data_IF_158354758371
#
_entry.id   IF_158354758371
#
_cell.length_a   1.000
_cell.length_b   1.000
_cell.length_c   1.000
_cell.angle_alpha   90.00
_cell.angle_beta   90.00
_cell.angle_gamma   90.00
#
_symmetry.space_group_name_H-M   'P 1'
#
loop_
_entity.id
_entity.type
_entity.pdbx_description
1 polymer ?
#
# COMPACT_ATOMS: atom_id res chain seq x y z
N UNK A 1 2.23 12.71 37.81
CA UNK A 1 1.06 12.29 37.54
C UNK A 1 -0.12 12.42 38.33
N UNK A 2 -1.38 12.86 38.32
CA UNK A 2 -2.52 13.35 39.28
C UNK A 2 -4.07 12.70 38.39
N UNK A 3 -4.71 12.16 38.94
CA UNK A 3 -5.97 11.89 38.82
C UNK A 3 -7.01 12.93 38.87
N UNK A 4 -7.87 13.45 37.79
CA UNK A 4 -8.73 13.88 37.95
C UNK A 4 -9.85 13.77 38.21
N UNK A 5 -10.67 14.53 39.18
CA UNK A 5 -12.07 14.38 39.93
C UNK A 5 -13.08 14.57 38.62
N UNK A 6 -13.51 13.70 39.32
CA UNK A 6 -15.23 12.92 38.26
C UNK A 6 -15.80 13.37 38.90
N UNK A 7 -15.92 13.13 40.47
CA UNK A 7 -17.01 12.88 40.98
C UNK A 7 -18.65 13.69 40.69
N UNK A 8 -17.65 15.24 40.30
CA UNK A 8 -18.67 16.33 40.11
C UNK A 8 -19.02 16.82 38.87
N UNK A 9 -18.82 15.67 38.06
CA UNK A 9 -18.70 16.06 36.69
C UNK A 9 -19.74 14.39 35.96
N UNK A 10 -19.62 13.49 36.41
CA UNK A 10 -20.55 12.00 36.09
C UNK A 10 -21.12 11.53 37.05
N UNK A 11 -21.96 10.75 36.38
CA UNK A 11 -22.40 9.91 37.40
C UNK A 11 -22.04 9.02 38.03
N UNK A 12 -21.47 9.04 38.79
CA UNK A 12 -20.81 7.75 39.78
C UNK A 12 -21.79 6.19 40.41
N UNK A 13 -21.59 5.43 39.42
CA UNK A 13 -22.27 4.15 39.52
C UNK A 13 -21.18 3.30 40.78
N UNK A 14 -22.00 2.99 41.55
CA UNK A 14 -21.36 1.85 42.83
C UNK A 14 -21.90 0.50 42.64
N UNK A 15 -20.91 -0.11 42.45
CA UNK A 15 -21.61 -1.49 42.14
C UNK A 15 -20.28 -2.43 42.74
N UNK A 16 -20.77 -3.28 43.39
CA UNK A 16 -19.95 -4.35 44.06
C UNK A 16 -18.36 -3.69 44.86
N UNK A 17 -18.79 -2.90 45.75
CA UNK A 17 -17.03 -2.54 45.99
C UNK A 17 -16.11 -1.79 44.70
N UNK A 18 -16.50 -1.31 44.18
CA UNK A 18 -15.90 -0.52 42.80
C UNK A 18 -16.51 1.03 42.44
N UNK A 19 -16.02 1.52 42.64
CA UNK A 19 -16.21 3.41 41.99
C UNK A 19 -16.26 2.83 40.49
N UNK A 20 -17.09 3.63 39.97
CA UNK A 20 -17.07 3.98 38.09
C UNK A 20 -18.21 5.02 37.72
N UNK A 21 -17.48 5.56 36.83
CA UNK A 21 -18.27 6.64 36.03
C UNK A 21 -18.66 6.58 34.88
N UNK A 22 -20.21 7.21 34.56
CA UNK A 22 -20.50 6.44 33.32
C UNK A 22 -20.71 7.97 32.92
N UNK A 23 -20.20 7.83 31.47
CA UNK A 23 -20.66 9.10 30.17
C UNK A 23 -21.89 7.90 29.13
N UNK A 24 -22.46 8.88 28.84
CA UNK A 24 -23.49 8.69 28.16
C UNK A 24 -23.93 9.54 27.04
N UNK A 25 -24.23 9.52 25.81
CA UNK A 25 -24.65 10.34 24.03
C UNK A 25 -25.35 11.55 24.57
N UNK A 26 -25.77 11.84 25.86
CA UNK A 26 -26.28 13.18 26.36
C UNK A 26 -25.56 14.34 27.03
N UNK A 27 -24.46 13.55 27.74
CA UNK A 27 -23.41 14.13 28.31
C UNK A 27 -22.37 13.26 28.03
N UNK A 28 -21.60 13.63 27.12
CA UNK A 28 -20.38 13.12 26.37
C UNK A 28 -19.07 13.92 26.28
N UNK A 29 -19.22 15.08 27.39
CA UNK A 29 -18.21 15.55 27.29
C UNK A 29 -17.75 16.25 29.09
N UNK A 30 -16.73 15.98 28.98
CA UNK A 30 -16.32 16.79 30.67
C UNK A 30 -14.86 17.74 30.32
N UNK A 31 -15.19 18.65 31.13
CA UNK A 31 -14.96 20.06 31.08
C UNK A 31 -13.98 19.91 32.48
N UNK A 32 -12.70 20.20 32.51
CA UNK A 32 -12.16 20.87 33.72
C UNK A 32 -11.38 22.09 33.75
N UNK A 33 -11.63 23.08 34.64
CA UNK A 33 -11.26 24.70 35.15
C UNK A 33 -10.41 24.77 36.18
N UNK A 34 -9.37 25.53 35.83
CA UNK A 34 -8.39 25.99 36.59
C UNK A 34 -7.29 25.39 37.11
N UNK A 35 -6.49 24.08 36.24
CA UNK A 35 -5.80 23.14 36.09
C UNK A 35 -4.46 23.50 36.45
N UNK A 36 -4.42 24.75 36.12
CA UNK A 36 -2.46 25.16 36.46
C UNK A 36 -1.28 24.45 36.38
N UNK A 37 -1.27 23.70 34.85
CA UNK A 37 -0.85 22.29 34.90
C UNK A 37 -0.21 22.29 33.56
N UNK A 38 0.83 21.99 33.27
CA UNK A 38 1.84 21.18 32.39
C UNK A 38 1.15 20.10 32.04
N UNK A 39 0.55 20.17 30.28
CA UNK A 39 0.36 18.15 30.04
C UNK A 39 1.18 18.07 28.98
N UNK A 40 1.74 16.58 29.55
CA UNK A 40 2.21 16.09 28.42
C UNK A 40 1.62 14.83 27.55
N UNK A 41 0.63 14.16 28.59
CA UNK A 41 -0.13 13.10 28.36
C UNK A 41 -1.48 13.11 29.32
N UNK A 42 -2.44 12.80 28.29
CA UNK A 42 -3.70 11.62 29.61
C UNK A 42 -3.58 9.92 29.13
N UNK A 43 -4.20 9.81 30.25
CA UNK A 43 -4.23 8.40 30.51
C UNK A 43 -5.82 8.07 31.11
N UNK A 44 -6.71 7.26 29.72
CA UNK A 44 -7.76 7.27 30.26
C UNK A 44 -8.13 5.32 30.12
N UNK A 45 -8.43 5.57 31.84
CA UNK A 45 -8.95 4.29 31.97
C UNK A 45 -10.35 4.22 32.28
N UNK A 46 -10.65 2.81 31.62
CA UNK A 46 -12.01 2.24 31.33
C UNK A 46 -12.05 0.86 32.42
N UNK A 47 -13.47 1.30 32.60
CA UNK A 47 -13.96 0.21 33.69
C UNK A 47 -13.37 -1.29 32.79
N UNK A 48 -13.29 -2.52 33.24
CA UNK A 48 -13.07 -3.84 32.64
C UNK A 48 -14.40 -4.32 31.94
N UNK A 49 -15.71 -3.76 32.86
CA UNK A 49 -16.80 -4.40 31.80
C UNK A 49 -17.00 -3.50 30.83
N UNK A 50 -16.26 -2.49 30.53
CA UNK A 50 -16.84 -1.94 29.40
C UNK A 50 -16.66 -2.84 27.68
N UNK A 51 -17.51 -3.07 27.43
CA UNK A 51 -17.77 -3.52 26.15
C UNK A 51 -16.07 -3.57 24.82
N UNK A 52 -15.85 -4.39 24.29
CA UNK A 52 -14.57 -3.47 23.34
C UNK A 52 -14.90 -2.96 21.96
N UNK A 53 -14.60 -1.50 22.16
CA UNK A 53 -15.01 -0.74 21.35
C UNK A 53 -13.83 0.07 21.04
N UNK A 54 -13.95 1.11 19.43
CA UNK A 54 -12.67 1.94 19.67
C UNK A 54 -13.68 3.25 19.49
N UNK A 55 -13.26 4.31 20.78
CA UNK A 55 -13.71 5.72 20.86
C UNK A 55 -13.44 6.79 20.76
N UNK A 56 -13.88 7.79 19.56
CA UNK A 56 -13.34 8.64 18.80
C UNK A 56 -13.35 9.04 20.18
N UNK A 57 -11.91 10.29 20.34
CA UNK A 57 -11.94 10.98 21.39
C UNK A 57 -11.05 11.88 20.78
N UNK A 58 -11.88 13.42 21.11
CA UNK A 58 -11.32 14.49 21.16
C UNK A 58 -11.21 15.92 22.39
N UNK A 59 -9.64 16.20 22.54
CA UNK A 59 -8.83 17.04 23.82
C UNK A 59 -9.15 18.45 23.11
N UNK A 60 -9.29 19.13 23.78
CA UNK A 60 -8.97 20.53 24.07
C UNK A 60 -8.39 21.25 24.88
N UNK A 61 -8.27 22.01 24.44
CA UNK A 61 -7.37 23.03 26.30
C UNK A 61 -7.06 24.48 26.09
N UNK A 62 -7.34 25.33 26.82
CA UNK A 62 -6.42 26.80 26.83
C UNK A 62 -5.16 26.31 27.49
N UNK A 63 -3.71 27.11 26.78
CA UNK A 63 -2.32 27.20 27.60
C UNK A 63 -2.18 28.69 27.26
N UNK A 64 -0.77 28.92 27.59
CA UNK A 64 -0.46 29.94 27.94
C UNK A 64 0.13 30.97 26.24
N UNK A 65 -0.19 29.82 25.30
CA UNK A 65 -0.30 30.38 23.61
C UNK A 65 -1.83 30.70 22.85
N UNK A 66 -2.79 30.09 23.50
CA UNK A 66 -4.01 29.90 23.22
C UNK A 66 -4.71 30.19 24.49
N UNK A 67 -5.81 31.23 24.64
CA UNK A 67 -6.72 31.98 25.44
C UNK A 67 -8.08 31.29 25.01
N UNK A 68 -8.25 31.12 24.36
CA UNK A 68 -9.54 30.05 24.02
C UNK A 68 -9.20 28.68 23.49
N UNK A 69 -10.05 27.28 23.71
CA UNK A 69 -9.89 26.16 23.24
C UNK A 69 -9.92 25.95 21.62
N UNK A 70 -8.39 25.75 21.97
CA UNK A 70 -7.81 24.69 20.56
C UNK A 70 -7.56 23.22 20.93
N UNK A 71 -7.21 22.63 19.62
CA UNK A 71 -7.14 21.52 19.45
C UNK A 71 -5.83 20.91 19.76
N UNK A 72 -5.31 19.75 20.53
CA UNK A 72 -3.78 19.08 20.86
C UNK A 72 -3.80 17.88 19.76
N UNK A 73 -3.81 18.01 18.65
CA UNK A 73 -3.66 15.96 17.96
C UNK A 73 -2.55 16.90 16.44
N UNK A 74 -1.57 15.55 16.00
CA UNK A 74 -1.13 15.80 14.93
C UNK A 74 -1.93 15.97 13.71
N UNK A 75 -1.31 16.77 13.01
CA UNK A 75 -1.95 17.19 11.19
C UNK A 75 -2.63 15.91 10.93
N UNK A 76 -3.51 16.15 11.09
CA UNK A 76 -4.45 15.55 9.72
C UNK A 76 -5.60 16.55 9.21
N UNK A 77 -5.85 17.27 7.98
CA UNK A 77 -6.75 17.66 7.30
C UNK A 77 -8.07 17.62 8.08
N UNK A 78 -8.43 18.00 8.59
CA UNK A 78 -9.65 17.17 9.35
C UNK A 78 -10.00 17.81 11.18
N UNK A 79 -11.12 17.00 11.68
CA UNK A 79 -11.68 17.07 12.87
C UNK A 79 -10.37 16.06 13.52
N UNK A 80 -9.82 16.70 14.63
CA UNK A 80 -8.79 16.24 14.77
C UNK A 80 -9.16 15.11 16.28
N UNK A 81 -9.36 13.84 15.89
CA UNK A 81 -9.65 12.83 16.67
C UNK A 81 -8.70 11.99 17.25
N UNK A 82 -8.54 11.46 18.10
CA UNK A 82 -7.75 10.44 18.84
C UNK A 82 -8.77 8.95 18.90
N UNK A 83 -8.51 7.96 18.22
CA UNK A 83 -8.95 6.47 18.53
C UNK A 83 -8.69 5.81 19.47
N UNK A 84 -9.57 5.64 20.58
CA UNK A 84 -8.72 4.87 21.62
C UNK A 84 -9.98 3.83 21.84
N UNK A 85 -9.14 2.93 21.53
CA UNK A 85 -9.51 1.52 22.00
C UNK A 85 -9.53 1.17 23.39
N UNK A 86 -11.14 0.34 23.86
CA UNK A 86 -11.25 0.10 25.19
C UNK A 86 -10.44 -0.99 25.77
N UNK A 87 -9.82 -1.98 24.83
CA UNK A 87 -9.53 -3.14 25.43
C UNK A 87 -7.72 -2.86 24.96
N UNK A 88 -7.15 -1.89 24.84
CA UNK A 88 -5.65 -1.63 24.33
C UNK A 88 -5.19 -0.93 25.30
N UNK A 89 -4.65 -0.78 25.91
CA UNK A 89 -3.70 0.02 26.80
C UNK A 89 -3.09 1.02 26.47
N UNK A 90 -2.27 0.84 25.32
CA UNK A 90 -1.22 1.58 24.54
C UNK A 90 -2.68 3.13 23.66
N UNK A 91 -3.29 2.88 23.54
CA UNK A 91 -4.37 3.47 22.33
C UNK A 91 -4.80 4.28 23.80
N UNK A 92 -4.96 4.41 25.31
CA UNK A 92 -5.30 4.98 26.08
C UNK A 92 -4.66 6.21 26.86
N UNK A 93 -3.48 5.61 26.45
CA UNK A 93 -2.35 7.10 26.82
C UNK A 93 -2.31 8.49 25.43
N UNK A 94 -2.90 9.10 25.31
CA UNK A 94 -3.21 10.26 24.34
C UNK A 94 -1.66 11.80 25.43
N UNK A 95 -0.80 11.82 23.72
CA UNK A 95 -0.35 12.64 23.92
C UNK A 95 -0.65 13.59 23.21
N UNK A 96 -0.76 14.96 24.19
CA UNK A 96 -0.93 16.38 24.40
C UNK A 96 0.08 17.16 24.28
N UNK A 97 0.17 18.15 23.35
CA UNK A 97 1.13 19.08 22.85
C UNK A 97 0.87 20.63 23.12
N UNK A 98 0.70 20.98 24.98
CA UNK A 98 0.35 22.25 25.29
C UNK A 98 1.83 23.12 25.36
N UNK A 99 1.62 24.52 25.22
CA UNK A 99 2.70 25.76 25.32
C UNK A 99 2.69 26.14 26.67
N UNK A 100 3.55 25.80 27.82
CA UNK A 100 3.46 26.33 29.09
C UNK A 100 2.19 25.59 30.19
N UNK A 101 1.73 26.03 30.05
CA UNK A 101 0.43 26.13 31.48
C UNK A 101 -1.07 26.22 31.08
N UNK A 102 -1.67 24.65 31.17
CA UNK A 102 -2.58 24.40 30.78
C UNK A 102 -3.69 25.15 32.07
N UNK A 103 -4.26 25.93 31.52
CA UNK A 103 -5.83 26.05 32.78
C UNK A 103 -7.03 25.52 32.48
N UNK A 104 -7.56 25.51 31.39
CA UNK A 104 -8.97 24.29 30.95
C UNK A 104 -8.22 23.25 29.77
N UNK A 105 -9.18 22.58 30.29
CA UNK A 105 -9.01 21.18 29.46
C UNK A 105 -10.39 20.85 29.14
N UNK A 106 -10.82 20.46 28.04
CA UNK A 106 -12.35 19.60 27.96
C UNK A 106 -12.22 18.30 26.39
N UNK A 107 -12.60 17.47 27.20
CA UNK A 107 -12.63 15.55 26.78
C UNK A 107 -14.01 15.93 26.16
N UNK A 108 -13.76 15.03 25.04
CA UNK A 108 -15.26 15.25 24.47
C UNK A 108 -15.42 13.77 23.78
N UNK A 109 -16.10 12.27 24.32
CA UNK A 109 -16.24 11.15 24.00
C UNK A 109 -17.50 10.55 22.94
N UNK A 110 -16.92 9.66 22.10
CA UNK A 110 -18.05 9.35 20.86
C UNK A 110 -18.21 10.02 20.16
N UNK A 111 -18.79 9.73 18.72
CA UNK A 111 -19.85 9.95 18.06
C UNK A 111 -20.91 9.20 18.12
N UNK A 112 -22.02 9.87 16.71
CA UNK A 112 -22.74 8.80 16.47
C UNK A 112 -23.22 7.28 16.42
N UNK A 113 -21.85 6.87 15.92
CA UNK A 113 -21.77 5.29 16.44
C UNK A 113 -21.06 4.26 17.26
N UNK A 114 -20.74 5.31 18.52
CA UNK A 114 -20.28 4.96 19.64
C UNK A 114 -21.48 4.46 20.46
N UNK A 115 -21.07 3.07 21.05
CA UNK A 115 -21.80 2.12 21.66
C UNK A 115 -21.86 2.76 23.41
N UNK A 116 -22.87 3.70 23.87
CA UNK A 116 -22.94 3.87 25.15
C UNK A 116 -23.78 3.23 26.11
N UNK A 117 -23.50 3.34 27.40
CA UNK A 117 -22.60 4.10 28.19
C UNK A 117 -21.48 3.33 28.47
N UNK A 118 -20.28 4.95 28.07
CA UNK A 118 -19.08 4.18 28.17
C UNK A 118 -18.49 4.23 29.86
N UNK A 119 -18.18 3.56 30.30
CA UNK A 119 -17.66 3.62 31.65
C UNK A 119 -15.99 3.88 31.62
N UNK A 120 -15.85 4.41 33.03
CA UNK A 120 -14.85 5.20 33.60
C UNK A 120 -14.14 4.62 34.67
N UNK A 121 -12.99 4.29 34.74
CA UNK A 121 -12.81 4.08 36.37
C UNK A 121 -11.58 5.58 36.58
N UNK A 122 -11.29 6.13 35.87
CA UNK A 122 -10.42 7.34 36.09
C UNK A 122 -10.02 8.15 34.68
N UNK A 123 -9.36 9.43 34.96
CA UNK A 123 -8.59 10.30 33.59
C UNK A 123 -6.97 10.53 34.95
N UNK A 124 -5.86 10.42 34.18
CA UNK A 124 -4.99 10.75 34.80
C UNK A 124 -3.70 11.07 33.75
N UNK A 125 -3.33 12.27 34.09
CA UNK A 125 -3.14 13.40 33.53
C UNK A 125 -1.12 13.19 33.95
N UNK A 126 -0.26 13.59 32.97
CA UNK A 126 0.98 13.20 33.24
C UNK A 126 1.14 11.77 33.91
N UNK A 127 0.80 10.43 32.97
CA UNK A 127 0.53 9.29 33.79
C UNK A 127 1.94 8.68 33.19
N UNK A 128 2.23 9.02 32.53
CA UNK A 128 3.78 8.31 31.68
C UNK A 128 3.63 7.17 31.07
N UNK A 129 3.51 6.72 29.90
CA UNK A 129 2.80 5.15 28.77
C UNK A 129 4.12 4.58 30.17
N UNK A 130 4.09 3.26 30.54
CA UNK A 130 4.76 2.20 30.85
C UNK A 130 5.45 1.69 29.82
N UNK A 131 6.80 1.02 30.04
CA UNK A 131 7.62 0.79 29.14
C UNK A 131 6.96 -0.79 28.82
N UNK A 132 6.81 -0.43 27.44
CA UNK A 132 6.50 -1.82 26.45
C UNK A 132 7.26 -2.09 25.61
N UNK A 133 7.82 -3.72 25.93
CA UNK A 133 8.96 -3.97 24.97
C UNK A 133 8.76 -4.26 23.72
N UNK A 134 8.79 -3.59 22.57
CA UNK A 134 8.23 -3.70 20.78
C UNK A 134 9.67 -4.36 20.36
N UNK A 135 9.46 -5.85 20.41
CA UNK A 135 10.02 -6.95 19.48
C UNK A 135 10.30 -6.26 18.22
N UNK A 136 8.99 -5.88 17.21
CA UNK A 136 9.47 -5.48 16.33
C UNK A 136 10.46 -4.20 16.04
N UNK A 137 10.30 -3.49 16.61
CA UNK A 137 11.50 -2.23 16.81
C UNK A 137 12.69 -2.59 17.26
N UNK A 138 12.90 -3.37 18.21
CA UNK A 138 14.06 -4.17 18.31
C UNK A 138 14.96 -5.10 17.34
N UNK A 139 14.14 -5.59 16.89
CA UNK A 139 14.79 -6.68 15.59
C UNK A 139 15.02 -5.44 14.17
N UNK A 140 14.12 -4.95 14.36
CA UNK A 140 14.53 -3.36 13.17
C UNK A 140 15.56 -3.05 13.09
N UNK A 141 15.88 -2.79 14.68
CA UNK A 141 17.32 -1.85 15.21
C UNK A 141 18.18 -2.81 15.16
N UNK A 142 17.99 -4.25 15.46
CA UNK A 142 19.11 -5.06 15.60
C UNK A 142 19.90 -5.53 14.07
N UNK A 143 18.50 -5.74 13.15
CA UNK A 143 18.96 -5.57 12.09
C UNK A 143 19.55 -4.56 11.04
N UNK A 144 19.06 -3.26 11.24
CA UNK A 144 20.15 -2.48 10.79
C UNK A 144 21.31 -1.98 11.55
N UNK A 145 21.80 -2.09 12.74
CA UNK A 145 22.98 -2.23 13.05
C UNK A 145 24.10 -3.46 12.48
N UNK A 146 23.35 -5.08 12.61
CA UNK A 146 23.98 -5.58 12.01
C UNK A 146 24.27 -5.69 10.18
N UNK A 147 23.58 -4.62 9.97
CA UNK A 147 23.45 -4.23 8.06
C UNK A 147 25.01 -3.39 8.03
N UNK A 148 25.01 -2.35 9.19
CA UNK A 148 25.76 -1.39 9.34
C UNK A 148 27.67 -1.91 9.64
N UNK A 149 27.33 -2.79 10.48
CA UNK A 149 28.81 -4.00 11.12
C UNK A 149 28.98 -4.89 9.68
N UNK A 150 28.26 -5.36 9.13
CA UNK A 150 28.10 -5.99 8.05
C UNK A 150 28.90 -5.24 6.57
N UNK A 151 28.64 -4.13 6.39
CA UNK A 151 28.97 -3.27 5.16
C UNK A 151 29.86 -2.37 5.99
N UNK A 152 30.27 -2.53 7.07
CA UNK A 152 31.59 -1.45 7.77
C UNK A 152 32.79 -1.15 7.02
N UNK A 153 33.34 0.18 6.70
CA UNK A 153 34.48 0.24 6.02
C UNK A 153 35.55 -1.07 6.52
N UNK A 154 36.55 -1.92 5.61
CA UNK A 154 37.33 -2.79 5.85
C UNK A 154 36.67 -4.51 5.93
N UNK A 155 35.61 -4.26 6.44
CA UNK A 155 34.80 -5.54 6.21
C UNK A 155 35.32 -6.78 5.27
N UNK A 156 35.02 -7.78 5.68
CA UNK A 156 35.93 -8.99 4.97
C UNK A 156 34.36 -9.38 3.74
N UNK A 157 33.58 -8.76 3.50
CA UNK A 157 32.83 -8.50 2.72
C UNK A 157 33.36 -8.08 1.19
N UNK A 158 33.82 -6.80 1.57
CA UNK A 158 34.91 -5.89 0.18
C UNK A 158 35.99 -7.23 0.06
N UNK A 159 36.35 -7.82 0.57
CA UNK A 159 37.30 -9.02 0.12
C UNK A 159 37.34 -10.02 -0.37
N UNK A 160 35.58 -10.41 -0.43
CA UNK A 160 35.09 -11.27 -1.14
C UNK A 160 35.17 -10.93 -2.63
N UNK A 161 35.91 -11.21 -3.78
CA UNK A 161 35.65 -11.11 -5.42
C UNK A 161 34.84 -11.94 -5.94
N UNK A 162 34.15 -11.54 -6.78
CA UNK A 162 33.10 -12.08 -7.60
C UNK A 162 33.91 -13.15 -8.64
N UNK A 163 35.03 -12.75 -8.73
CA UNK A 163 35.96 -13.63 -9.88
C UNK A 163 36.83 -15.02 -8.78
N UNK A 164 37.35 -14.59 -7.90
CA UNK A 164 38.24 -14.96 -6.73
C UNK A 164 37.55 -16.68 -6.71
N UNK A 165 36.01 -15.93 -5.65
CA UNK A 165 35.15 -16.67 -4.89
C UNK A 165 33.87 -16.97 -5.40
N UNK A 166 33.69 -17.71 -6.34
CA UNK A 166 32.62 -17.59 -7.44
C UNK A 166 31.27 -18.26 -6.44
N UNK A 167 31.69 -19.36 -6.22
CA UNK A 167 30.90 -20.42 -5.54
C UNK A 167 29.85 -19.45 -4.03
N UNK A 168 30.83 -19.01 -3.45
CA UNK A 168 30.28 -18.25 -2.35
C UNK A 168 30.06 -16.77 -2.83
N UNK A 169 30.30 -16.07 -3.34
CA UNK A 169 29.20 -15.07 -3.97
C UNK A 169 28.18 -15.19 -4.70
N UNK A 170 27.95 -16.46 -5.38
CA UNK A 170 27.11 -16.58 -6.55
C UNK A 170 25.88 -17.32 -5.23
N UNK A 171 26.45 -17.96 -3.91
CA UNK A 171 25.17 -18.23 -3.17
C UNK A 171 24.76 -16.93 -2.14
N UNK A 172 25.56 -16.00 -2.17
CA UNK A 172 25.19 -14.72 -1.23
C UNK A 172 24.25 -14.04 -2.11
N UNK A 173 24.53 -13.94 -3.40
CA UNK A 173 23.66 -13.38 -4.62
C UNK A 173 22.40 -13.72 -4.21
N UNK A 174 22.72 -15.18 -4.56
CA UNK A 174 21.04 -15.69 -4.81
C UNK A 174 20.53 -15.63 -3.51
N UNK A 175 20.95 -15.58 -2.20
CA UNK A 175 20.17 -15.52 -1.09
C UNK A 175 19.74 -14.78 -0.93
N UNK A 176 20.55 -13.22 -1.33
CA UNK A 176 20.01 -11.66 -1.40
C UNK A 176 18.83 -11.23 -2.24
N UNK A 177 19.21 -12.26 -3.05
CA UNK A 177 17.70 -11.96 -4.37
C UNK A 177 16.63 -12.80 -4.15
N UNK A 178 16.91 -13.84 -3.52
CA UNK A 178 15.89 -15.03 -2.60
C UNK A 178 14.62 -14.20 -1.72
N UNK A 179 15.81 -13.13 -0.74
CA UNK A 179 15.45 -12.21 0.05
C UNK A 179 14.33 -11.47 -0.33
N UNK A 180 14.77 -10.28 -1.54
CA UNK A 180 14.36 -9.75 -2.47
C UNK A 180 13.20 -9.88 -2.82
N UNK A 181 12.88 -11.25 -3.20
CA UNK A 181 11.57 -11.71 -3.85
C UNK A 181 10.97 -11.99 -2.56
N UNK A 182 11.50 -12.70 -1.90
CA UNK A 182 10.36 -12.90 -0.40
C UNK A 182 9.72 -11.18 0.17
N UNK A 183 10.50 -11.03 0.50
CA UNK A 183 9.98 -9.44 0.81
C UNK A 183 9.20 -9.11 -0.45
N UNK A 184 9.30 -8.85 -1.39
CA UNK A 184 8.08 -7.97 -2.42
C UNK A 184 6.76 -8.61 -2.82
N UNK A 185 6.80 -9.81 -2.69
CA UNK A 185 5.94 -11.08 -2.76
C UNK A 185 4.90 -10.84 -1.11
N UNK A 186 5.84 -10.90 -0.07
CA UNK A 186 5.37 -10.86 1.42
C UNK A 186 4.52 -9.52 1.14
N UNK A 187 4.98 -8.27 0.43
CA UNK A 187 4.66 -6.80 0.39
C UNK A 187 3.05 -6.52 -0.22
N UNK A 188 3.65 -7.40 -1.11
CA UNK A 188 2.40 -7.26 -2.49
C UNK A 188 0.96 -8.27 -1.73
N UNK A 189 1.45 -9.29 -0.95
CA UNK A 189 -0.05 -10.17 -0.56
C UNK A 189 -0.27 -9.62 0.56
N UNK A 190 0.42 -9.35 1.48
CA UNK A 190 -0.14 -8.99 3.09
C UNK A 190 0.10 -7.37 3.05
N UNK A 191 0.83 -6.39 2.26
CA UNK A 191 0.68 -5.06 2.83
C UNK A 191 0.05 -4.26 1.37
N UNK A 192 0.07 -5.07 0.20
CA UNK A 192 -0.81 -4.23 -0.89
C UNK A 192 -2.30 -3.69 -0.01
N UNK A 193 -2.77 -2.76 -1.68
CA UNK A 193 -4.37 -2.38 -1.16
C UNK A 193 -4.78 -2.98 -1.64
N UNK A 194 -4.52 -4.03 -2.79
CA UNK A 194 -5.05 -5.41 -3.30
C UNK A 194 -6.14 -6.32 -2.31
N UNK A 195 -7.72 -6.36 -2.51
CA UNK A 195 -8.91 -6.51 -1.77
C UNK A 195 -9.01 -8.04 -2.32
N UNK A 196 -8.61 -9.37 -1.49
CA UNK A 196 -9.28 -10.34 -1.72
C UNK A 196 -7.97 -11.34 -2.59
N UNK A 197 -7.06 -11.15 -3.06
CA UNK A 197 -5.70 -11.72 -3.89
C UNK A 197 -5.75 -13.17 -3.19
N UNK A 198 -5.38 -13.22 -2.11
CA UNK A 198 -4.70 -14.28 -1.13
C UNK A 198 -5.91 -15.44 -0.44
N UNK A 199 -7.33 -14.53 -1.05
CA UNK A 199 -8.59 -15.47 -0.24
C UNK A 199 -9.41 -15.99 -1.43
N UNK A 200 -10.26 -17.18 -0.73
CA UNK A 200 -10.98 -17.65 -2.26
C UNK A 200 -12.07 -16.67 -2.78
N UNK A 201 -12.12 -15.41 -2.23
CA UNK A 201 -13.33 -14.44 -2.43
C UNK A 201 -12.80 -12.91 -2.76
N UNK A 202 -11.74 -13.44 -3.54
CA UNK A 202 -11.17 -12.07 -4.43
C UNK A 202 -11.96 -11.90 -5.08
N UNK A 203 -13.04 -11.55 -5.11
CA UNK A 203 -14.26 -11.07 -6.43
C UNK A 203 -14.55 -9.92 -5.65
N UNK A 204 -15.49 -8.97 -6.29
CA UNK A 204 -15.84 -7.57 -5.85
C UNK A 204 -16.97 -7.90 -5.25
N UNK A 205 -17.80 -8.97 -5.03
CA UNK A 205 -19.03 -9.11 -4.62
C UNK A 205 -19.47 -8.85 -5.71
N UNK A 206 -19.96 -8.60 -7.22
CA UNK A 206 -21.26 -8.53 -7.35
C UNK A 206 -20.83 -9.93 -8.65
N UNK A 207 -19.79 -11.05 -8.05
CA UNK A 207 -20.03 -12.05 -9.43
C UNK A 207 -21.46 -12.93 -8.50
N UNK A 208 -22.25 -13.65 -9.54
CA UNK A 208 -23.74 -13.99 -9.53
C UNK A 208 -23.60 -15.13 -9.48
N UNK A 209 -22.01 -16.25 -9.66
CA UNK A 209 -21.59 -17.61 -9.65
C UNK A 209 -21.71 -18.21 -11.00
N UNK A 210 -22.26 -17.18 -12.17
CA UNK A 210 -22.75 -17.77 -13.51
C UNK A 210 -21.39 -17.28 -14.32
N UNK A 211 -20.92 -16.29 -14.42
CA UNK A 211 -19.56 -15.49 -15.39
C UNK A 211 -18.33 -15.80 -14.56
N UNK A 212 -17.28 -15.20 -15.17
CA UNK A 212 -15.85 -15.20 -15.06
C UNK A 212 -16.04 -14.48 -13.52
N UNK A 213 -14.86 -14.86 -12.72
CA UNK A 213 -14.65 -13.93 -11.52
C UNK A 213 -13.97 -13.37 -11.75
N UNK A 214 -14.10 -11.80 -11.27
CA UNK A 214 -13.51 -10.32 -11.72
C UNK A 214 -12.60 -10.23 -10.19
N UNK A 215 -11.58 -10.23 -10.19
CA UNK A 215 -10.49 -9.33 -9.11
C UNK A 215 -10.47 -8.60 -9.18
N UNK A 216 -10.84 -8.02 -7.95
CA UNK A 216 -10.51 -6.00 -7.71
C UNK A 216 -9.41 -5.48 -7.06
N UNK A 217 -9.48 -4.54 -7.67
CA UNK A 217 -8.53 -4.12 -7.03
C UNK A 217 -9.15 -2.39 -6.74
N UNK A 218 -8.42 -2.49 -5.05
CA UNK A 218 -8.87 -0.80 -4.12
C UNK A 218 -8.74 0.22 -5.19
N UNK A 219 -9.54 0.68 -5.22
CA UNK A 219 -9.73 2.36 -5.27
C UNK A 219 -10.65 2.15 -6.54
N UNK A 220 -12.06 1.44 -6.50
CA UNK A 220 -13.07 1.43 -7.03
C UNK A 220 -13.27 1.34 -8.82
N UNK A 221 -11.88 0.96 -8.88
CA UNK A 221 -11.74 1.04 -10.64
C UNK A 221 -12.37 -0.43 -10.72
N UNK A 222 -13.26 -0.86 -11.41
CA UNK A 222 -13.85 -1.50 -11.61
C UNK A 222 -12.67 -1.87 -13.76
N UNK A 223 -11.86 -1.67 -13.40
CA UNK A 223 -10.78 -1.53 -14.76
C UNK A 223 -10.40 -2.96 -14.77
N UNK A 224 -11.77 -3.91 -15.84
CA UNK A 224 -11.42 -5.00 -16.61
C UNK A 224 -11.02 -4.80 -17.41
N UNK A 225 -10.62 -3.95 -18.12
CA UNK A 225 -10.52 -3.40 -19.47
C UNK A 225 -9.60 -4.56 -20.38
N UNK A 226 -8.60 -5.21 -19.35
CA UNK A 226 -7.55 -6.14 -20.18
C UNK A 226 -8.15 -7.39 -20.08
N UNK A 227 -9.74 -8.00 -19.24
CA UNK A 227 -10.11 -8.87 -19.04
C UNK A 227 -11.36 -8.79 -20.26
N UNK A 228 -11.56 -7.71 -20.59
CA UNK A 228 -13.10 -7.71 -21.41
C UNK A 228 -12.39 -7.67 -22.79
N UNK A 229 -11.00 -7.14 -23.12
CA UNK A 229 -10.86 -6.92 -24.39
C UNK A 229 -10.42 -8.51 -24.40
N UNK A 230 -9.63 -9.32 -23.81
CA UNK A 230 -9.25 -10.64 -23.58
C UNK A 230 -10.35 -11.58 -24.48
N UNK A 231 -11.32 -11.51 -23.73
CA UNK A 231 -13.18 -11.99 -23.97
C UNK A 231 -13.51 -11.59 -25.30
N UNK A 232 -12.85 -10.34 -25.77
CA UNK A 232 -13.43 -10.26 -27.11
C UNK A 232 -12.23 -10.51 -28.01
N UNK A 233 -11.07 -10.54 -27.71
CA UNK A 233 -10.47 -11.20 -28.67
C UNK A 233 -10.62 -12.84 -28.63
N UNK A 234 -11.44 -13.64 -27.49
CA UNK A 234 -11.48 -14.84 -28.00
C UNK A 234 -12.50 -15.08 -28.76
N UNK A 235 -13.87 -14.15 -28.96
CA UNK A 235 -14.80 -13.82 -29.76
C UNK A 235 -14.51 -13.17 -30.97
N UNK A 236 -13.07 -13.44 -31.52
CA UNK A 236 -12.95 -13.21 -32.89
C UNK A 236 -12.41 -11.21 -33.25
N UNK A 237 -12.59 -10.09 -31.99
CA UNK A 237 -12.77 -8.65 -32.12
C UNK A 237 -11.74 -8.29 -31.45
N UNK A 238 -11.79 -6.66 -31.67
CA UNK A 238 -10.61 -5.87 -30.81
C UNK A 238 -11.13 -4.89 -30.42
N UNK A 239 -12.49 -4.35 -30.73
CA UNK A 239 -13.29 -3.92 -30.00
C UNK A 239 -13.69 -4.71 -28.53
N UNK A 240 -13.78 -3.68 -27.58
CA UNK A 240 -14.67 -4.16 -26.16
C UNK A 240 -16.24 -4.48 -27.14
N UNK A 241 -16.62 -5.55 -26.21
CA UNK A 241 -17.69 -6.43 -26.25
C UNK A 241 -19.60 -5.08 -25.79
N UNK A 242 -18.47 -4.32 -24.79
CA UNK A 242 -19.61 -3.41 -24.38
C UNK A 242 -19.93 -2.29 -25.31
N UNK A 243 -21.26 -2.02 -25.45
CA UNK A 243 -21.90 -1.11 -26.61
C UNK A 243 -21.98 0.39 -25.81
N UNK A 244 -21.10 1.77 -26.56
CA UNK A 244 -21.84 2.65 -25.84
C UNK A 244 -23.04 3.29 -26.35
N UNK A 245 -23.23 4.14 -25.18
CA UNK A 245 -24.72 4.63 -25.22
C UNK A 245 -25.02 5.42 -26.40
N UNK A 246 -26.17 5.59 -26.78
CA UNK A 246 -26.40 6.48 -28.02
C UNK A 246 -25.96 8.03 -28.63
N UNK A 247 -26.00 8.63 -26.84
CA UNK A 247 -25.50 9.75 -26.79
C UNK A 247 -24.56 10.23 -26.96
N UNK A 248 -23.48 9.13 -26.81
CA UNK A 248 -22.25 9.11 -26.92
C UNK A 248 -22.14 9.14 -28.95
N UNK A 249 -22.50 8.11 -28.91
CA UNK A 249 -22.43 7.86 -30.47
C UNK A 249 -22.47 8.94 -31.20
N UNK A 250 -23.54 9.89 -30.98
CA UNK A 250 -24.66 11.26 -31.25
C UNK A 250 -23.42 12.09 -31.73
N UNK A 251 -22.62 12.35 -30.36
CA UNK A 251 -21.53 13.65 -30.13
C UNK A 251 -21.12 13.90 -31.00
N UNK A 252 -20.65 15.12 -31.57
CA UNK A 252 -19.97 15.74 -32.57
C UNK A 252 -18.60 15.34 -31.99
N UNK A 253 -18.23 15.90 -30.97
CA UNK A 253 -16.62 15.49 -30.04
C UNK A 253 -16.68 14.68 -29.49
N UNK A 254 -16.86 13.43 -29.20
CA UNK A 254 -17.54 12.74 -28.22
C UNK A 254 -15.92 12.35 -26.97
N UNK A 255 -14.94 13.30 -26.86
CA UNK A 255 -13.92 13.39 -26.43
C UNK A 255 -13.86 14.53 -25.35
N UNK A 256 -14.82 15.39 -25.59
CA UNK A 256 -15.54 16.58 -24.73
C UNK A 256 -15.80 15.81 -23.30
N UNK A 257 -14.80 16.10 -22.46
CA UNK A 257 -15.57 15.44 -21.11
C UNK A 257 -16.44 16.30 -20.47
N UNK A 258 -16.34 17.58 -20.28
CA UNK A 258 -17.62 18.31 -19.91
C UNK A 258 -18.77 18.29 -21.19
N UNK A 259 -19.06 18.02 -22.06
CA UNK A 259 -20.25 17.63 -22.43
C UNK A 259 -21.03 16.39 -22.13
N UNK A 260 -19.81 14.85 -21.80
CA UNK A 260 -19.75 13.72 -21.76
C UNK A 260 -20.33 13.81 -19.72
N UNK A 261 -19.89 14.85 -18.98
CA UNK A 261 -20.53 14.56 -17.71
C UNK A 261 -21.84 15.31 -17.66
N UNK A 262 -22.25 16.41 -18.62
CA UNK A 262 -23.18 17.16 -18.26
C UNK A 262 -24.39 15.80 -19.20
N UNK A 263 -24.25 15.28 -20.09
CA UNK A 263 -25.01 14.30 -20.60
C UNK A 263 -25.28 12.79 -20.34
N UNK A 264 -24.38 12.53 -19.53
CA UNK A 264 -24.24 11.41 -18.30
C UNK A 264 -25.51 11.77 -17.28
N UNK A 265 -25.30 12.94 -16.77
CA UNK A 265 -26.41 13.74 -15.61
C UNK A 265 -27.73 13.42 -16.12
N UNK A 266 -28.08 13.92 -17.30
CA UNK A 266 -29.46 14.29 -17.85
C UNK A 266 -30.04 13.23 -18.30
N UNK A 267 -29.12 12.00 -18.61
CA UNK A 267 -29.72 10.41 -19.29
C UNK A 267 -29.67 9.54 -18.36
N UNK A 268 -28.85 9.71 -17.04
CA UNK A 268 -28.09 8.68 -16.16
C UNK A 268 -27.71 7.29 -16.89
N UNK A 269 -27.48 7.54 -18.07
CA UNK A 269 -26.42 6.03 -18.80
C UNK A 269 -25.23 6.53 -18.04
N UNK A 270 -24.54 5.58 -18.37
CA UNK A 270 -22.62 5.59 -17.82
C UNK A 270 -22.33 5.06 -18.96
N UNK A 271 -20.86 5.85 -19.35
CA UNK A 271 -20.05 5.82 -20.20
C UNK A 271 -18.87 5.30 -19.53
N UNK A 272 -18.26 3.89 -20.11
CA UNK A 272 -16.74 3.64 -19.81
C UNK A 272 -15.99 4.53 -20.31
N UNK A 273 -15.10 4.57 -18.89
CA UNK A 273 -14.32 5.42 -18.33
C UNK A 273 -12.91 4.87 -18.87
N UNK A 274 -12.19 5.69 -19.24
CA UNK A 274 -10.38 5.41 -19.29
C UNK A 274 -10.21 4.57 -20.65
N UNK A 275 -11.10 4.56 -21.89
CA UNK A 275 -11.12 3.96 -22.46
C UNK A 275 -11.03 4.87 -24.16
N UNK A 276 -10.56 4.46 -25.31
CA UNK A 276 -11.10 4.66 -26.60
C UNK A 276 -11.76 4.27 -26.95
N UNK A 277 -12.75 5.87 -27.85
CA UNK A 277 -13.99 5.51 -28.61
C UNK A 277 -13.77 5.86 -29.43
N UNK A 278 -14.03 4.97 -31.06
CA UNK A 278 -13.56 5.26 -32.22
C UNK A 278 -14.61 4.52 -33.24
N UNK A 279 -15.63 5.27 -34.67
CA UNK A 279 -16.76 4.73 -34.87
C UNK A 279 -17.92 4.23 -34.08
N UNK A 280 -18.20 4.41 -32.65
CA UNK A 280 -19.06 3.86 -32.76
C UNK A 280 -18.82 2.35 -31.50
N UNK A 281 -17.74 2.56 -31.01
CA UNK A 281 -17.07 1.03 -30.39
C UNK A 281 -16.40 1.45 -29.60
N UNK A 282 -15.83 1.16 -27.85
CA UNK A 282 -14.59 1.05 -27.30
C UNK A 282 -13.72 0.76 -27.68
N UNK A 283 -12.57 1.04 -27.36
CA UNK A 283 -10.86 0.24 -27.29
C UNK A 283 -10.27 0.41 -26.30
N UNK A 284 -9.60 -0.80 -26.04
CA UNK A 284 -8.37 -0.40 -25.06
C UNK A 284 -7.38 -0.09 -25.65
N UNK A 285 -6.88 1.19 -25.14
CA UNK A 285 -5.43 2.08 -25.83
C UNK A 285 -4.52 1.76 -25.03
N UNK A 286 -4.44 1.12 -23.74
CA UNK A 286 -3.28 0.42 -23.36
C UNK A 286 -2.63 -0.84 -24.37
N UNK A 287 -1.14 -0.94 -24.50
CA UNK A 287 -0.57 -2.13 -24.76
C UNK A 287 -1.10 -3.29 -24.85
N UNK A 288 -1.19 -4.09 -25.58
CA UNK A 288 -1.90 -5.10 -26.13
C UNK A 288 -1.08 -6.64 -25.27
N UNK A 289 -0.05 -6.01 -25.28
CA UNK A 289 1.12 -7.38 -24.65
C UNK A 289 0.59 -7.88 -23.45
N UNK A 290 0.11 -6.95 -22.43
CA UNK A 290 0.01 -8.05 -21.14
C UNK A 290 -1.29 -8.76 -21.08
N UNK A 291 -2.30 -8.42 -22.03
CA UNK A 291 -3.89 -9.23 -22.61
C UNK A 291 -3.21 -10.55 -23.19
N UNK A 292 -2.43 -10.12 -24.40
CA UNK A 292 -1.39 -11.49 -25.01
C UNK A 292 -1.01 -13.00 -24.21
N UNK A 293 -0.52 -12.53 -23.44
CA UNK A 293 0.37 -12.78 -22.22
C UNK A 293 0.27 -13.34 -21.12
N UNK A 294 -1.19 -12.94 -20.64
CA UNK A 294 -1.76 -13.36 -19.40
C UNK A 294 -3.11 -13.48 -19.43
N UNK A 295 -3.92 -12.61 -20.18
CA UNK A 295 -5.42 -12.44 -20.13
C UNK A 295 -5.96 -13.94 -21.10
N UNK A 296 -5.83 -13.73 -21.95
CA UNK A 296 -6.28 -14.51 -23.07
C UNK A 296 -5.99 -15.80 -23.09
N UNK A 297 -4.79 -15.97 -22.53
CA UNK A 297 -4.08 -17.75 -22.96
C UNK A 297 -5.10 -18.20 -21.20
N UNK A 298 -5.58 -17.38 -20.18
CA UNK A 298 -5.92 -18.02 -19.18
C UNK A 298 -7.46 -17.59 -19.18
N UNK A 299 -8.12 -16.76 -20.03
CA UNK A 299 -9.23 -17.11 -20.64
C UNK A 299 -9.73 -18.51 -20.88
N UNK A 300 -8.79 -18.18 -22.28
CA UNK A 300 -8.96 -19.26 -22.81
C UNK A 300 -9.16 -21.03 -22.32
N UNK A 301 -8.31 -20.98 -21.36
CA UNK A 301 -7.88 -22.12 -20.93
C UNK A 301 -9.15 -22.62 -19.38
N UNK A 302 -9.51 -21.65 -19.10
CA UNK A 302 -10.23 -21.08 -18.07
C UNK A 302 -11.77 -21.20 -17.79
N UNK A 303 -12.19 -19.93 -18.60
CA UNK A 303 -12.98 -19.45 -19.31
C UNK A 303 -13.34 -18.40 -17.84
N UNK A 304 -12.31 -18.36 -17.29
CA UNK A 304 -12.47 -17.51 -15.84
C UNK A 304 -11.18 -15.64 -16.28
N UNK A 305 -11.75 -14.60 -15.94
CA UNK A 305 -10.78 -13.17 -15.88
C UNK A 305 -8.91 -13.79 -14.71
N UNK A 306 -8.11 -13.38 -15.80
CA UNK A 306 -6.83 -13.24 -15.02
C UNK A 306 -6.75 -12.69 -13.99
N UNK A 307 -6.31 -12.86 -12.43
CA UNK A 307 -5.73 -12.36 -11.70
C UNK A 307 -4.95 -11.06 -11.76
N UNK A 308 -5.17 -9.87 -12.07
CA UNK A 308 -4.15 -8.66 -12.43
C UNK A 308 -2.99 -8.66 -11.82
N UNK A 309 -3.10 -8.92 -10.44
CA UNK A 309 -2.04 -8.82 -9.02
C UNK A 309 -1.07 -10.04 -9.23
N UNK A 310 -1.24 -11.08 -9.66
CA UNK A 310 -0.65 -12.53 -10.06
C UNK A 310 0.17 -11.94 -11.44
N UNK A 311 -0.32 -11.73 -12.22
CA UNK A 311 0.64 -10.95 -13.25
C UNK A 311 1.51 -9.81 -13.16
N UNK A 312 1.08 -8.66 -11.85
CA UNK A 312 2.29 -7.99 -11.39
C UNK A 312 3.30 -8.91 -10.66
N UNK A 313 2.58 -9.29 -9.83
CA UNK A 313 4.16 -10.72 -9.00
C UNK A 313 5.20 -11.07 -9.77
N UNK A 314 4.40 -11.65 -11.02
CA UNK A 314 5.21 -12.59 -11.87
C UNK A 314 6.67 -11.60 -12.93
N UNK A 315 5.41 -10.51 -12.89
CA UNK A 315 6.71 -9.35 -13.92
C UNK A 315 7.38 -9.16 -12.61
N UNK A 316 7.67 -8.85 -11.25
CA UNK A 316 8.54 -7.93 -10.28
C UNK A 316 8.56 -9.11 -10.10
N UNK A 317 8.94 -10.53 -10.17
CA UNK A 317 10.18 -11.14 -9.68
C UNK A 317 10.78 -11.34 -11.18
N UNK A 318 10.49 -11.23 -12.30
CA UNK A 318 11.17 -11.31 -13.29
C UNK A 318 12.29 -10.39 -13.28
N UNK A 319 11.42 -8.91 -13.12
CA UNK A 319 12.54 -8.06 -12.97
C UNK A 319 13.30 -7.85 -11.72
N UNK A 320 13.30 -8.81 -10.91
CA UNK A 320 14.20 -8.29 -9.99
C UNK A 320 15.41 -9.65 -10.26
N UNK A 321 14.99 -10.93 -11.08
CA UNK A 321 15.97 -11.44 -11.62
C UNK A 321 16.95 -11.28 -12.72
N UNK A 322 16.20 -10.39 -13.61
CA UNK A 322 16.52 -9.83 -14.50
C UNK A 322 18.17 -8.87 -13.57
N UNK A 323 17.22 -7.86 -13.69
CA UNK A 323 18.31 -6.53 -12.66
C UNK A 323 19.64 -7.21 -11.74
N UNK A 324 19.63 -8.88 -11.36
CA UNK A 324 20.26 -9.32 -10.79
C UNK A 324 21.36 -10.09 -12.27
N UNK A 325 20.54 -10.94 -12.89
CA UNK A 325 21.95 -11.07 -13.77
C UNK A 325 22.36 -9.82 -14.75
N UNK A 326 21.54 -9.00 -14.90
CA UNK A 326 21.97 -7.96 -15.92
C UNK A 326 23.27 -7.33 -15.43
N UNK A 327 23.15 -6.88 -13.85
CA UNK A 327 24.13 -6.20 -13.11
C UNK A 327 25.85 -7.50 -12.66
N UNK A 328 25.30 -8.96 -12.27
CA UNK A 328 26.22 -9.61 -12.55
C UNK A 328 27.38 -10.06 -13.60
N UNK A 329 26.70 -10.00 -14.88
CA UNK A 329 26.73 -9.60 -15.86
C UNK A 329 27.45 -8.39 -16.62
N UNK A 330 27.50 -7.35 -16.23
CA UNK A 330 27.82 -5.93 -16.11
C UNK A 330 28.92 -6.00 -15.63
N UNK A 331 28.95 -6.54 -14.16
CA UNK A 331 29.80 -6.38 -13.29
C UNK A 331 31.32 -6.92 -14.03
N UNK A 332 31.24 -8.51 -14.33
CA UNK A 332 32.00 -9.55 -14.53
C UNK A 332 32.38 -9.26 -15.75
N UNK A 333 32.09 -8.19 -16.62
CA UNK A 333 32.02 -8.16 -18.27
C UNK A 333 33.46 -6.76 -17.91
N UNK A 334 32.90 -5.95 -17.35
CA UNK A 334 33.42 -4.18 -16.91
C UNK A 334 34.74 -4.33 -16.17
N UNK A 335 34.77 -5.13 -15.31
CA UNK A 335 35.21 -5.09 -13.56
C UNK A 335 35.93 -6.42 -13.34
N UNK A 336 37.04 -6.28 -13.34
CA UNK A 336 38.20 -7.17 -12.83
C UNK A 336 37.84 -7.91 -11.42
N UNK A 337 37.63 -7.13 -10.98
CA UNK A 337 37.83 -6.98 -9.27
C UNK A 337 36.55 -6.27 -8.87
N UNK A 338 35.07 -6.71 -8.93
CA UNK A 338 34.47 -6.48 -8.06
C UNK A 338 34.01 -6.88 -6.59
N UNK A 339 34.34 -6.40 -5.85
CA UNK A 339 33.68 -7.19 -4.52
C UNK A 339 32.36 -7.40 -4.32
N UNK A 340 31.74 -8.43 -3.58
CA UNK A 340 30.55 -8.66 -3.24
C UNK A 340 30.06 -7.87 -2.18
N UNK A 341 30.74 -7.02 -1.21
CA UNK A 341 30.07 -6.00 -0.78
C UNK A 341 29.55 -4.84 -1.43
N UNK A 342 30.40 -4.52 -2.61
CA UNK A 342 30.11 -3.20 -3.99
C UNK A 342 29.15 -3.87 -4.44
N UNK A 343 28.74 -4.73 -5.07
CA UNK A 343 27.85 -5.66 -5.61
C UNK A 343 27.04 -5.62 -4.70
N UNK A 344 26.65 -6.31 -3.82
CA UNK A 344 25.14 -6.07 -3.04
C UNK A 344 24.27 -4.46 -2.62
N UNK A 345 25.89 -3.35 -2.46
CA UNK A 345 25.01 -2.16 -2.12
C UNK A 345 24.46 -1.42 -3.22
N UNK A 346 24.71 -2.28 -4.55
CA UNK A 346 24.72 -1.70 -5.88
C UNK A 346 23.30 -2.32 -6.40
N UNK A 347 22.87 -3.43 -5.50
CA UNK A 347 21.84 -4.58 -6.26
C UNK A 347 20.81 -3.86 -5.40
N UNK A 348 20.94 -3.78 -4.21
CA UNK A 348 19.39 -3.60 -3.76
C UNK A 348 18.92 -2.16 -3.94
N UNK A 349 19.53 -1.20 -3.84
CA UNK A 349 18.93 0.16 -4.28
C UNK A 349 18.35 -0.26 -5.65
N UNK A 350 19.20 -0.39 -6.85
CA UNK A 350 19.21 -0.48 -8.38
C UNK A 350 17.36 -1.45 -8.47
N UNK A 351 17.15 -2.60 -7.47
CA UNK A 351 16.14 -3.24 -7.36
C UNK A 351 14.62 -2.11 -6.94
N UNK A 352 15.05 -1.57 -5.53
CA UNK A 352 14.65 -1.14 -4.24
C UNK A 352 13.68 0.20 -5.07
N UNK A 353 14.94 0.82 -5.44
CA UNK A 353 14.55 2.29 -5.93
C UNK A 353 13.91 2.41 -7.72
N UNK A 354 13.50 1.79 -8.08
CA UNK A 354 13.02 1.66 -9.56
C UNK A 354 11.71 1.39 -9.11
N UNK A 355 11.00 1.39 -8.21
CA UNK A 355 9.47 1.87 -8.45
C UNK A 355 8.50 0.42 -8.15
N UNK A 356 9.31 -0.40 -8.17
CA UNK A 356 8.63 -1.52 -7.83
C UNK A 356 8.07 -1.90 -6.49
N UNK A 357 8.46 -1.13 -5.47
CA UNK A 357 7.29 -1.09 -4.21
C UNK A 357 5.97 -0.11 -4.64
N UNK A 358 5.92 0.89 -5.32
CA UNK A 358 4.96 1.35 -5.19
C UNK A 358 4.11 0.56 -6.53
N UNK A 359 4.66 -0.38 -7.46
CA UNK A 359 3.87 -1.28 -8.34
C UNK A 359 3.54 -2.73 -7.37
N UNK A 360 4.17 -3.07 -6.50
CA UNK A 360 3.98 -4.32 -5.38
C UNK A 360 2.69 -3.19 -4.82
N UNK A 361 2.78 -1.73 -4.21
CA UNK A 361 1.37 -1.92 -3.37
C UNK A 361 0.27 -1.55 -4.14
N UNK A 362 0.16 -1.26 -5.39
CA UNK A 362 -0.61 -0.97 -5.79
C UNK A 362 -0.75 -1.81 -7.43
N UNK A 363 -1.24 -3.45 -7.38
CA UNK A 363 -0.53 -4.19 -8.25
C UNK A 363 -2.26 -4.05 -9.30
N UNK A 364 -2.42 -3.08 -9.42
CA UNK A 364 -3.70 -2.89 -10.86
C UNK A 364 -3.12 -2.88 -12.21
N UNK A 365 -4.62 -2.87 -13.08
CA UNK A 365 -3.75 -3.50 -14.56
C UNK A 365 -3.35 -2.09 -14.75
N UNK A 366 -3.08 -0.86 -14.71
CA UNK A 366 -2.17 -0.01 -14.97
C UNK A 366 -0.49 -0.33 -14.32
N UNK A 367 -0.68 -0.90 -13.11
CA UNK A 367 0.78 -1.76 -13.18
C UNK A 367 1.56 -2.47 -13.49
N UNK A 368 0.00 -3.43 -14.24
CA UNK A 368 0.78 -4.85 -15.10
C UNK A 368 1.92 -4.67 -15.77
N UNK A 369 1.04 -3.42 -17.36
CA UNK A 369 1.94 -3.06 -18.48
C UNK A 369 3.41 -2.43 -18.37
N UNK A 370 3.46 -1.37 -16.81
CA UNK A 370 4.79 -0.79 -16.52
C UNK A 370 5.90 -1.80 -16.02
N UNK A 371 5.00 -3.01 -15.20
CA UNK A 371 6.25 -4.30 -14.65
C UNK A 371 6.17 -5.19 -15.45
N UNK A 372 5.58 -5.53 -16.94
CA UNK A 372 5.97 -6.23 -17.76
C UNK A 372 7.21 -5.42 -18.39
N UNK A 373 6.74 -4.41 -18.78
CA UNK A 373 7.89 -3.64 -19.76
C UNK A 373 9.32 -3.60 -19.15
N UNK A 374 9.28 -2.93 -17.93
CA UNK A 374 10.62 -3.30 -16.56
C UNK A 374 11.11 -4.36 -16.43
N UNK A 375 10.59 -5.55 -16.50
CA UNK A 375 10.70 -7.04 -16.55
C UNK A 375 11.56 -7.23 -18.18
N UNK A 376 11.20 -7.13 -19.23
CA UNK A 376 11.44 -7.23 -20.63
C UNK A 376 12.62 -5.92 -20.78
N UNK A 377 12.73 -5.13 -20.72
CA UNK A 377 13.58 -3.95 -20.64
C UNK A 377 14.88 -4.50 -19.84
N UNK A 378 15.21 -5.22 -18.96
CA UNK A 378 16.30 -5.35 -18.40
C UNK A 378 16.53 -7.02 -18.82
N UNK A 379 15.48 -7.97 -18.99
CA UNK A 379 16.28 -8.65 -19.83
C UNK A 379 16.42 -8.76 -21.56
N UNK A 380 16.52 -7.74 -22.20
CA UNK A 380 16.88 -7.32 -23.46
C UNK A 380 17.90 -7.10 -23.00
N UNK A 381 18.04 -5.75 -21.82
CA UNK A 381 19.59 -5.86 -22.13
C UNK A 381 20.76 -6.56 -21.49
N UNK A 382 20.43 -7.76 -20.58
CA UNK A 382 20.86 -8.69 -20.41
C UNK A 382 21.23 -9.26 -21.83
N UNK A 383 20.55 -9.50 -22.57
CA UNK A 383 20.55 -10.45 -23.70
C UNK A 383 20.77 -10.08 -24.71
N UNK A 384 21.64 -8.47 -25.01
CA UNK A 384 22.78 -7.65 -25.53
C UNK A 384 23.90 -7.96 -25.07
N UNK A 385 23.79 -7.77 -23.54
CA UNK A 385 25.24 -7.95 -23.14
C UNK A 385 25.55 -9.29 -23.14
N UNK A 386 24.70 -10.49 -22.73
CA UNK A 386 24.95 -11.83 -23.37
C UNK A 386 25.83 -12.25 -24.57
N UNK A 387 25.25 -11.30 -26.01
CA UNK A 387 25.44 -11.75 -26.77
C UNK A 387 26.95 -11.20 -27.56
N UNK A 388 27.35 -9.93 -26.75
CA UNK A 388 28.55 -10.16 -27.02
C UNK A 388 29.73 -10.81 -26.81
N UNK A 389 29.48 -11.60 -25.75
CA UNK A 389 30.43 -12.70 -25.39
C UNK A 389 30.04 -14.17 -25.43
N UNK A 390 29.33 -14.87 -26.63
CA UNK A 390 28.48 -16.37 -27.09
C UNK A 390 28.78 -16.07 -28.69
N UNK A 391 29.44 -17.41 -28.74
CA UNK A 391 29.11 -17.41 -30.24
C UNK A 391 27.76 -17.96 -30.97
N UNK A 392 26.64 -17.93 -29.92
CA UNK A 392 25.36 -17.33 -30.66
C UNK A 392 24.73 -16.11 -30.39
N UNK A 393 26.02 -15.27 -31.03
CA UNK A 393 25.25 -13.63 -30.60
C UNK A 393 23.93 -13.49 -31.27
N UNK A 394 23.80 -13.58 -32.75
CA UNK A 394 22.48 -13.31 -33.07
C UNK A 394 21.70 -14.00 -32.40
N UNK A 395 21.00 -14.97 -31.40
CA UNK A 395 20.34 -15.51 -31.04
C UNK A 395 20.01 -14.53 -29.80
N UNK A 396 20.77 -13.83 -28.97
CA UNK A 396 21.09 -13.50 -27.75
C UNK A 396 20.48 -11.67 -28.80
N UNK A 397 20.95 -10.95 -29.60
CA UNK A 397 20.60 -9.59 -29.99
C UNK A 397 19.05 -9.94 -30.46
N UNK A 398 18.43 -10.88 -31.52
CA UNK A 398 17.40 -11.36 -32.20
C UNK A 398 16.37 -11.07 -30.64
N UNK A 399 16.22 -11.67 -29.63
CA UNK A 399 15.68 -12.17 -28.07
C UNK A 399 16.12 -10.27 -27.41
N UNK A 400 17.05 -10.09 -27.50
CA UNK A 400 17.26 -8.46 -26.73
C UNK A 400 16.28 -7.83 -27.43
N UNK A 401 16.49 -7.93 -28.70
CA UNK A 401 15.23 -6.95 -29.97
C UNK A 401 13.68 -7.18 -29.47
N UNK A 402 13.80 -8.55 -29.36
CA UNK A 402 12.16 -8.64 -29.47
C UNK A 402 11.59 -8.21 -27.58
N UNK A 403 12.49 -8.15 -26.95
CA UNK A 403 12.16 -8.07 -25.51
C UNK A 403 11.38 -6.86 -25.17
N UNK A 404 12.91 -5.80 -26.07
CA UNK A 404 12.68 -4.22 -26.35
C UNK A 404 11.66 -3.73 -27.18
N UNK A 405 11.09 -4.31 -28.19
CA UNK A 405 10.28 -4.34 -29.12
C UNK A 405 9.11 -4.39 -28.21
N UNK A 406 8.83 -5.53 -27.44
CA UNK A 406 7.66 -5.62 -26.38
C UNK A 406 7.38 -4.53 -25.54
N UNK A 407 8.19 -3.50 -25.25
CA UNK A 407 8.46 -3.10 -24.54
C UNK A 407 6.96 -1.80 -25.16
N UNK A 408 7.33 -1.25 -25.77
CA UNK A 408 6.30 -0.45 -26.51
C UNK A 408 4.70 -1.12 -26.64
N UNK A 409 4.87 -2.78 -27.18
CA UNK A 409 3.61 -3.26 -26.48
C UNK A 409 2.87 -3.35 -25.05
N UNK A 410 3.97 -3.11 -24.40
CA UNK A 410 2.88 -3.09 -22.95
C UNK A 410 2.56 -1.67 -22.74
N UNK A 411 3.36 -0.65 -23.16
CA UNK A 411 2.48 0.80 -22.77
C UNK A 411 3.38 1.79 -23.99
N UNK A 412 2.61 2.18 -24.72
CA UNK A 412 2.81 2.72 -25.97
C UNK A 412 3.84 4.12 -25.61
N UNK A 413 3.72 4.88 -24.03
CA UNK A 413 4.41 5.83 -23.62
C UNK A 413 6.05 5.47 -23.25
N UNK A 414 6.16 3.96 -23.18
CA UNK A 414 7.42 3.38 -22.49
C UNK A 414 8.25 3.27 -23.71
#
# INVERSE_FOLDING_TARGET
YESLNLEDRLDLIQTDDEEHYRITAQHNTIEFHDLNKSLEDIYIDFDHRQPAQTIPVRIYFTDDAHETYFYSTKYTEGVPETNVATNNLDSQFIYIRSTGIVDDLKIEFGDEDTSYPILLNTIIINAHQPFDFNSGRFWAVAGILLLIWVFRPHSSIYRCYLTTHPRKTKAAIVAVTTLEVLLISSYLFFGSNLVGVATPNYNSGSWDGTGPVTVYEVGGDNAQQYAELARSMAHGQLSLEEEPPQWLVDMDNPYDKGARDELQKQTGEEYLFDVAFYEGKYYVYFGVVPVLLFYLPFFLLTGANFPTAIGVWLCLIAFILGCTALLDRFARYHFKQVSLGLFLLLQVPLIMCSGILYLAKFPTFYSLPIALALAFTVWGLYCWMRGRASERAYVWYVVGSLCMALVAGCRPQL
#
